data_IF_162487181792
#
_entry.id   IF_162487181792
#
_cell.length_a   1.000
_cell.length_b   1.000
_cell.length_c   1.000
_cell.angle_alpha   90.00
_cell.angle_beta   90.00
_cell.angle_gamma   90.00
#
_symmetry.space_group_name_H-M   'P 1'
#
loop_
_entity.id
_entity.type
_entity.pdbx_description
1 polymer ?
#
# COMPACT_ATOMS: atom_id res chain seq x y z
N UNK A 1 -41.98 -2.97 2.73
CA UNK A 1 -41.33 -0.96 3.46
C UNK A 1 -40.32 -0.67 2.76
N UNK A 2 -40.08 0.04 2.16
CA UNK A 2 -38.64 0.27 1.27
C UNK A 2 -37.92 1.08 2.28
N UNK A 3 -38.63 1.72 3.58
CA UNK A 3 -37.72 2.09 4.79
C UNK A 3 -36.95 1.65 5.68
N UNK A 4 -36.76 0.16 6.00
CA UNK A 4 -36.28 -0.89 6.64
C UNK A 4 -34.92 -0.95 5.75
N UNK A 5 -34.08 -1.04 4.73
CA UNK A 5 -33.41 -1.92 3.92
C UNK A 5 -32.09 -0.28 4.05
N UNK A 6 -32.78 0.80 3.86
CA UNK A 6 -31.75 1.54 3.92
C UNK A 6 -30.77 1.82 5.35
N UNK A 7 -31.67 1.46 6.57
CA UNK A 7 -31.09 1.53 7.87
C UNK A 7 -30.29 1.21 7.99
N UNK A 8 -30.18 -0.42 7.42
CA UNK A 8 -28.82 -1.55 7.21
C UNK A 8 -27.58 -1.39 6.67
N UNK A 9 -27.97 -0.79 5.29
CA UNK A 9 -27.22 -0.68 4.31
C UNK A 9 -26.10 0.47 5.06
N UNK A 10 -26.74 1.71 5.61
CA UNK A 10 -25.80 2.74 6.10
C UNK A 10 -25.08 2.41 7.50
N UNK A 11 -25.90 1.61 7.98
CA UNK A 11 -24.41 0.82 9.66
C UNK A 11 -23.84 0.42 8.94
N UNK A 12 -23.70 -1.16 7.95
CA UNK A 12 -22.94 -1.63 7.36
C UNK A 12 -21.80 -0.66 6.68
N UNK A 13 -21.83 0.77 5.73
CA UNK A 13 -21.20 0.82 5.61
C UNK A 13 -20.23 2.14 6.30
N UNK A 14 -20.63 2.47 7.55
CA UNK A 14 -20.50 3.21 8.72
C UNK A 14 -19.46 1.92 9.60
N UNK A 15 -19.77 1.41 10.00
CA UNK A 15 -18.98 0.20 10.02
C UNK A 15 -17.92 -0.52 9.30
N UNK A 16 -17.62 -0.95 7.95
CA UNK A 16 -17.00 -0.96 7.06
C UNK A 16 -16.00 0.16 6.77
N UNK A 17 -16.20 1.43 7.05
CA UNK A 17 -15.86 2.67 6.93
C UNK A 17 -14.52 2.50 8.12
N UNK A 18 -15.66 2.61 9.67
CA UNK A 18 -14.54 2.47 10.77
C UNK A 18 -13.27 1.16 10.73
N UNK A 19 -13.97 0.76 10.03
CA UNK A 19 -12.63 -1.04 10.00
C UNK A 19 -12.01 -0.46 9.04
N UNK A 20 -11.93 0.13 8.04
CA UNK A 20 -11.07 0.87 6.78
C UNK A 20 -9.90 1.78 7.80
N UNK A 21 -11.04 2.52 8.56
CA UNK A 21 -9.65 3.76 8.87
C UNK A 21 -8.87 3.29 10.13
N UNK A 22 -9.36 2.67 11.28
CA UNK A 22 -8.41 1.75 12.10
C UNK A 22 -7.58 1.12 11.98
N UNK A 23 -6.66 1.08 10.57
CA UNK A 23 -5.95 0.28 10.33
C UNK A 23 -4.99 1.37 9.84
N UNK A 24 -5.87 2.48 9.05
CA UNK A 24 -4.55 3.64 8.95
C UNK A 24 -4.30 4.73 9.82
N UNK A 25 -5.47 4.93 10.76
CA UNK A 25 -5.17 5.43 12.29
C UNK A 25 -3.82 5.26 13.00
N UNK A 26 -3.46 4.29 13.14
CA UNK A 26 -2.14 4.19 13.99
C UNK A 26 -1.17 3.77 12.65
N UNK A 27 -1.13 3.92 11.56
CA UNK A 27 -0.09 3.90 11.09
C UNK A 27 0.46 4.96 10.54
N UNK A 28 -0.43 6.15 10.46
CA UNK A 28 -0.22 7.89 10.36
C UNK A 28 0.96 7.68 11.59
N UNK A 29 0.81 7.51 13.20
CA UNK A 29 1.77 7.74 13.77
C UNK A 29 2.83 6.75 13.72
N UNK A 30 2.60 5.27 13.85
CA UNK A 30 3.82 4.64 13.85
C UNK A 30 4.80 3.98 12.52
N UNK A 31 4.57 4.66 11.18
CA UNK A 31 4.94 4.84 10.00
C UNK A 31 6.91 5.35 10.46
N UNK A 32 6.00 6.77 11.02
CA UNK A 32 7.93 7.32 11.21
C UNK A 32 8.65 6.35 12.26
N UNK A 33 7.65 5.85 13.84
CA UNK A 33 8.44 5.15 14.53
C UNK A 33 9.32 3.98 13.88
N UNK A 34 8.66 3.24 13.02
CA UNK A 34 8.96 1.94 12.68
C UNK A 34 10.45 2.32 11.22
N UNK A 35 9.95 3.44 10.39
CA UNK A 35 11.14 3.95 9.65
C UNK A 35 12.44 4.11 10.34
N UNK A 36 12.42 4.75 11.52
CA UNK A 36 13.79 5.14 12.33
C UNK A 36 13.73 3.83 13.44
N UNK A 37 12.78 3.29 13.77
CA UNK A 37 13.37 2.16 14.29
C UNK A 37 14.41 1.21 13.21
N UNK A 38 13.65 1.06 12.11
CA UNK A 38 14.30 0.37 11.08
C UNK A 38 15.73 0.36 11.20
N UNK A 39 16.07 1.91 10.73
CA UNK A 39 17.43 2.82 10.97
C UNK A 39 18.26 2.15 11.84
N UNK A 40 17.66 2.37 12.99
CA UNK A 40 18.09 1.89 14.37
C UNK A 40 18.54 0.52 14.32
N UNK A 41 17.56 -0.50 14.51
CA UNK A 41 18.13 -1.57 15.09
C UNK A 41 18.32 -2.87 13.55
N UNK A 42 18.11 -1.97 12.47
CA UNK A 42 17.99 -2.74 11.68
C UNK A 42 17.10 -3.07 10.36
N UNK A 43 16.57 -3.38 9.11
CA UNK A 43 15.41 -3.53 8.74
C UNK A 43 14.52 -4.85 8.81
N UNK A 44 15.66 -5.77 9.13
CA UNK A 44 15.35 -7.54 8.85
C UNK A 44 14.60 -7.43 10.27
N UNK A 45 14.38 -7.23 11.60
CA UNK A 45 13.72 -7.27 12.66
C UNK A 45 12.25 -6.40 12.57
N UNK A 46 12.40 -5.60 11.96
CA UNK A 46 11.08 -4.80 11.99
C UNK A 46 9.99 -5.38 10.92
N UNK A 47 10.80 -5.83 9.76
CA UNK A 47 10.12 -6.92 8.64
C UNK A 47 9.26 -7.77 9.34
N UNK A 48 10.34 -8.86 9.50
CA UNK A 48 9.83 -9.97 10.72
C UNK A 48 8.56 -9.83 11.77
N UNK A 49 8.73 -8.59 12.38
CA UNK A 49 7.95 -8.23 13.58
C UNK A 49 6.28 -7.95 13.19
N UNK A 50 6.52 -7.11 11.50
CA UNK A 50 5.50 -6.19 11.23
C UNK A 50 4.98 -8.10 10.18
N UNK A 51 5.30 -8.37 9.76
CA UNK A 51 4.67 -9.57 9.30
C UNK A 51 4.26 -11.15 10.38
N UNK A 52 4.81 -11.17 11.44
CA UNK A 52 4.71 -11.99 12.37
C UNK A 52 3.02 -11.33 12.99
N UNK A 53 3.37 -10.33 13.10
CA UNK A 53 1.63 -9.49 13.75
C UNK A 53 1.11 -9.14 13.09
N UNK A 54 0.57 -9.24 11.60
CA UNK A 54 0.21 -9.07 10.62
C UNK A 54 -0.88 -10.33 10.66
N UNK A 55 0.14 -11.90 10.62
CA UNK A 55 -0.35 -13.24 10.64
C UNK A 55 -1.32 -13.39 11.91
N UNK A 56 -0.41 -12.85 13.27
CA UNK A 56 -1.49 -12.51 14.23
C UNK A 56 -2.80 -12.22 14.32
N UNK A 57 -2.79 -11.03 13.71
CA UNK A 57 -3.75 -10.16 13.57
C UNK A 57 -4.81 -10.75 12.22
N UNK A 58 -4.30 -11.61 11.44
CA UNK A 58 -5.21 -12.33 10.28
C UNK A 58 -5.76 -13.24 11.19
N UNK A 59 -5.08 -14.63 11.85
CA UNK A 59 -5.77 -15.06 12.69
C UNK A 59 -6.84 -15.14 13.66
N UNK A 60 -6.73 -13.62 14.15
CA UNK A 60 -7.98 -13.40 15.03
C UNK A 60 -9.12 -12.87 14.38
N UNK A 61 -9.15 -12.60 13.24
CA UNK A 61 -10.10 -12.70 12.22
C UNK A 61 -10.98 -13.85 11.98
N UNK A 62 -10.40 -15.11 12.33
CA UNK A 62 -10.92 -16.08 11.76
C UNK A 62 -11.51 -16.89 12.62
N UNK A 63 -11.92 -16.38 14.25
CA UNK A 63 -12.57 -17.12 14.92
C UNK A 63 -13.20 -16.01 15.03
N UNK A 64 -13.51 -14.60 15.09
CA UNK A 64 -14.28 -13.31 15.37
C UNK A 64 -15.80 -13.50 15.06
N UNK A 65 -16.62 -13.83 16.24
CA UNK A 65 -18.33 -13.39 16.04
C UNK A 65 -18.99 -11.99 16.61
N UNK A 66 -17.68 -11.76 17.18
CA UNK A 66 -18.35 -10.04 17.62
C UNK A 66 -17.15 -8.86 16.83
N UNK A 67 -17.74 -8.16 16.91
CA UNK A 67 -17.15 -6.65 15.81
C UNK A 67 -16.13 -6.22 16.35
N UNK A 68 -15.49 -6.19 17.62
CA UNK A 68 -14.70 -5.72 18.44
C UNK A 68 -13.37 -6.42 18.37
N UNK A 69 -13.45 -7.69 17.81
CA UNK A 69 -12.65 -8.52 17.28
C UNK A 69 -11.62 -8.25 16.25
N UNK A 70 -12.46 -7.95 14.95
CA UNK A 70 -11.78 -7.39 13.53
C UNK A 70 -11.14 -5.84 14.00
N UNK A 71 -11.74 -5.31 15.03
CA UNK A 71 -11.27 -4.19 15.10
C UNK A 71 -10.41 -3.61 15.70
N UNK A 72 -9.69 -5.12 16.73
CA UNK A 72 -8.63 -4.96 17.64
C UNK A 72 -7.68 -5.15 16.72
N UNK A 73 -7.87 -6.84 15.74
CA UNK A 73 -7.26 -6.95 14.32
C UNK A 73 -6.72 -6.24 13.56
N UNK A 74 -7.46 -5.07 13.47
CA UNK A 74 -7.02 -3.94 11.94
C UNK A 74 -6.38 -2.58 12.92
N UNK A 75 -6.44 -3.05 14.21
CA UNK A 75 -5.88 -2.08 14.97
C UNK A 75 -4.21 -2.62 15.14
N UNK A 76 -4.09 -3.30 15.59
CA UNK A 76 -3.27 -4.57 16.01
C UNK A 76 -2.48 -4.00 14.58
N UNK A 77 -2.95 -4.62 13.37
CA UNK A 77 -2.24 -4.63 11.94
C UNK A 77 -1.65 -3.57 11.46
N UNK A 78 -2.07 -2.33 11.98
CA UNK A 78 -2.27 -0.80 11.92
C UNK A 78 -0.75 -0.33 12.50
N UNK A 79 -1.13 -0.51 14.00
CA UNK A 79 0.76 -0.34 14.56
C UNK A 79 1.35 -0.96 14.63
N UNK A 80 1.40 -2.17 13.58
CA UNK A 80 2.93 -3.15 13.22
C UNK A 80 3.26 -3.16 11.99
N UNK A 81 2.22 -2.16 10.94
CA UNK A 81 2.03 -2.46 9.36
C UNK A 81 3.05 -1.13 8.35
N UNK A 82 4.38 -1.24 9.36
CA UNK A 82 5.35 -0.28 8.86
C UNK A 82 6.06 -0.65 7.49
N UNK A 83 5.87 -2.82 6.89
CA UNK A 83 6.38 -3.26 6.41
C UNK A 83 6.93 -2.83 4.70
N UNK A 84 5.94 -1.76 4.52
CA UNK A 84 5.88 -1.20 3.39
C UNK A 84 6.52 -0.18 3.45
N UNK A 85 7.09 1.19 4.44
CA UNK A 85 8.13 2.02 4.72
C UNK A 85 9.02 1.19 4.64
N UNK A 86 9.62 0.39 5.84
CA UNK A 86 10.91 0.07 5.36
C UNK A 86 11.25 -1.08 4.55
N UNK A 87 10.48 -1.44 3.72
CA UNK A 87 11.02 -1.75 2.46
C UNK A 87 11.65 -1.03 1.52
N UNK A 88 10.36 0.06 0.98
CA UNK A 88 10.42 1.17 0.00
C UNK A 88 11.99 1.80 0.56
N UNK A 89 12.49 2.21 1.86
CA UNK A 89 13.18 2.93 2.23
C UNK A 89 14.88 1.77 1.94
N UNK A 90 14.27 0.29 1.81
CA UNK A 90 15.55 -0.59 1.58
C UNK A 90 15.94 -0.47 0.20
N UNK A 91 14.92 -0.78 -0.66
CA UNK A 91 15.67 -0.69 -2.05
C UNK A 91 15.71 0.30 -1.99
N UNK A 92 15.50 1.92 -1.92
CA UNK A 92 15.97 3.24 -2.55
C UNK A 92 17.20 3.06 -1.93
N UNK A 93 17.29 2.44 -0.64
CA UNK A 93 19.31 2.28 -0.56
C UNK A 93 20.12 1.28 -0.97
N UNK A 94 19.33 0.05 -1.38
CA UNK A 94 20.24 -0.82 -2.19
C UNK A 94 20.78 -0.54 -3.74
N UNK A 95 19.92 0.21 -4.02
CA UNK A 95 19.77 0.26 -5.51
C UNK A 95 20.39 1.70 -5.78
N UNK A 96 21.76 2.32 -6.41
CA UNK A 96 22.25 3.20 -6.28
C UNK A 96 22.34 3.93 -7.73
N UNK A 97 21.84 3.09 -8.76
CA UNK A 97 21.58 3.96 -10.38
C UNK A 97 19.84 4.06 -9.98
N UNK A 98 19.28 4.89 -11.12
CA UNK A 98 17.67 5.02 -10.77
C UNK A 98 17.10 4.58 -11.99
N UNK A 99 17.25 4.06 -12.61
CA UNK A 99 16.77 3.11 -13.67
C UNK A 99 16.61 1.39 -12.64
N UNK A 100 17.62 1.11 -12.05
CA UNK A 100 17.40 -0.17 -11.11
C UNK A 100 16.62 0.20 -9.70
N UNK A 101 16.59 1.32 -9.25
CA UNK A 101 15.98 1.43 -8.20
C UNK A 101 14.03 1.78 -8.71
N UNK A 102 13.94 2.64 -9.74
CA UNK A 102 13.27 2.62 -10.74
C UNK A 102 12.18 1.03 -10.71
N UNK A 103 13.20 0.55 -11.56
CA UNK A 103 12.64 -1.42 -11.40
C UNK A 103 12.44 -1.97 -10.55
N UNK A 104 13.26 -1.83 -9.26
CA UNK A 104 12.93 -2.42 -8.07
C UNK A 104 11.40 -1.79 -7.50
N UNK A 105 11.73 -0.52 -7.40
CA UNK A 105 10.09 0.32 -7.23
C UNK A 105 8.74 -0.43 -7.81
N UNK A 106 9.10 -0.74 -9.73
CA UNK A 106 8.06 -1.47 -10.21
C UNK A 106 7.91 -2.90 -9.95
N UNK A 107 8.93 -3.50 -9.50
CA UNK A 107 9.05 -4.94 -9.22
C UNK A 107 7.58 -4.94 -8.08
N UNK A 108 8.08 -4.21 -6.56
CA UNK A 108 7.31 -3.74 -5.38
C UNK A 108 5.88 -3.85 -5.64
N UNK A 109 6.04 -2.83 -6.73
CA UNK A 109 4.81 -2.09 -6.92
C UNK A 109 3.81 -3.48 -7.82
N UNK A 110 4.11 -4.01 -8.67
CA UNK A 110 3.49 -5.13 -9.75
C UNK A 110 2.85 -6.03 -8.65
N UNK A 111 3.54 -6.26 -7.32
CA UNK A 111 2.66 -7.40 -6.58
C UNK A 111 1.60 -6.81 -6.05
N UNK A 112 1.55 -5.26 -5.66
CA UNK A 112 -0.03 -5.25 -5.24
C UNK A 112 -1.35 -5.16 -6.54
N UNK A 113 -0.40 -5.09 -8.02
CA UNK A 113 -1.53 -5.88 -9.33
C UNK A 113 -1.44 -6.90 -9.36
N UNK A 114 -0.88 -8.11 -9.01
CA UNK A 114 -0.96 -8.93 -8.95
C UNK A 114 -1.64 -9.57 -7.40
N UNK A 115 -1.48 -9.31 -6.22
CA UNK A 115 -2.30 -9.16 -5.15
C UNK A 115 -3.61 -8.78 -5.14
N UNK A 116 -4.12 -7.80 -6.26
CA UNK A 116 -5.55 -6.78 -6.29
C UNK A 116 -6.13 -7.69 -6.86
N UNK A 117 -5.58 -8.81 -8.43
CA UNK A 117 -6.56 -9.81 -8.99
C UNK A 117 -6.19 -10.91 -8.08
N UNK A 118 -5.42 -11.35 -7.18
CA UNK A 118 -5.59 -13.13 -6.30
C UNK A 118 -6.27 -12.53 -5.00
N UNK A 119 -6.22 -11.89 -4.71
CA UNK A 119 -7.05 -11.32 -3.55
C UNK A 119 -8.20 -12.07 -3.37
N UNK A 120 -9.17 -10.84 -4.05
CA UNK A 120 -10.89 -11.18 -4.57
C UNK A 120 -11.05 -12.24 -4.72
N UNK A 121 -9.85 -12.77 -5.88
CA UNK A 121 -10.49 -14.58 -6.14
C UNK A 121 -10.34 -15.77 -5.45
N UNK A 122 -9.38 -15.53 -4.72
CA UNK A 122 -9.05 -16.37 -3.28
C UNK A 122 -10.42 -16.27 -2.26
N UNK A 123 -10.57 -15.02 -1.88
CA UNK A 123 -11.32 -14.67 -1.43
C UNK A 123 -13.16 -15.21 -1.53
N UNK A 124 -13.81 -15.20 -2.76
CA UNK A 124 -14.67 -15.46 -3.19
C UNK A 124 -14.63 -16.75 -3.50
N UNK A 125 -13.96 -17.46 -3.46
CA UNK A 125 -13.41 -18.77 -3.54
C UNK A 125 -13.74 -19.45 -2.72
N UNK A 126 -12.96 -19.00 -1.36
CA UNK A 126 -12.96 -19.75 -0.38
C UNK A 126 -14.05 -19.06 0.76
N UNK A 127 -14.64 -18.12 0.87
CA UNK A 127 -15.15 -17.57 1.54
C UNK A 127 -16.77 -18.47 1.57
N UNK A 128 -17.05 -19.14 2.23
CA UNK A 128 -18.66 -19.59 3.09
C UNK A 128 -18.46 -20.94 2.15
N UNK A 129 -17.52 -21.90 2.19
CA UNK A 129 -17.34 -22.85 1.89
C UNK A 129 -18.60 -23.85 1.75
N UNK A 130 -19.31 -23.91 2.93
CA UNK A 130 -20.82 -24.63 3.25
C UNK A 130 -21.92 -24.31 2.29
N UNK A 131 -22.30 -23.26 1.81
CA UNK A 131 -22.85 -22.69 1.14
C UNK A 131 -22.72 -23.01 -0.43
N UNK A 132 -21.35 -22.29 -0.69
CA UNK A 132 -20.51 -22.88 -2.00
C UNK A 132 -20.46 -23.98 -2.51
N UNK A 133 -20.22 -25.09 -1.81
CA UNK A 133 -19.81 -26.34 -2.40
C UNK A 133 -20.66 -27.24 -1.22
N UNK A 134 -22.25 -27.60 -1.55
CA UNK A 134 -23.01 -28.44 -1.07
C UNK A 134 -22.51 -29.71 -1.38
N UNK A 135 -22.89 -30.52 0.38
CA UNK A 135 -22.60 -31.88 -0.03
C UNK A 135 -20.66 -32.07 0.38
N UNK A 136 -20.32 -31.42 -0.30
CA UNK A 136 -18.30 -31.31 -0.09
C UNK A 136 -18.00 -31.19 1.21
N UNK A 137 -19.04 -30.11 2.25
CA UNK A 137 -18.74 -29.58 3.55
C UNK A 137 -19.84 -29.34 4.23
N UNK A 138 -19.71 -30.52 5.09
CA UNK A 138 -20.32 -30.71 6.54
C UNK A 138 -21.60 -29.40 6.99
N UNK A 139 -23.08 -29.26 6.80
CA UNK A 139 -23.67 -28.12 7.25
C UNK A 139 -23.65 -27.50 8.60
N UNK A 140 -23.30 -28.57 9.18
CA UNK A 140 -23.13 -28.54 10.28
C UNK A 140 -21.68 -28.17 11.05
N UNK A 141 -20.68 -28.58 10.19
CA UNK A 141 -19.65 -28.56 10.45
C UNK A 141 -18.78 -27.30 10.71
N UNK A 142 -17.25 -27.32 11.19
CA UNK A 142 -16.80 -26.55 12.15
C UNK A 142 -16.66 -25.11 11.03
N UNK A 143 -16.71 -25.56 9.14
CA UNK A 143 -16.25 -24.82 8.48
C UNK A 143 -17.67 -23.66 7.86
N UNK A 144 -18.55 -24.73 8.36
CA UNK A 144 -20.11 -23.90 8.13
C UNK A 144 -20.05 -22.66 8.98
N UNK A 145 -19.76 -23.07 10.45
CA UNK A 145 -19.87 -22.05 11.94
C UNK A 145 -18.67 -20.94 11.63
N UNK A 146 -17.59 -21.26 10.82
CA UNK A 146 -16.58 -20.20 10.34
C UNK A 146 -16.52 -19.90 9.06
N UNK A 147 -17.00 -19.05 8.12
CA UNK A 147 -17.31 -18.85 7.14
C UNK A 147 -15.91 -18.41 6.56
N UNK A 148 -15.00 -17.71 6.99
CA UNK A 148 -14.03 -16.97 6.37
C UNK A 148 -12.85 -17.73 6.86
N UNK A 149 -12.75 -18.59 7.90
CA UNK A 149 -11.35 -19.59 7.86
C UNK A 149 -10.97 -19.94 7.54
N UNK A 150 -10.99 -20.31 5.75
CA UNK A 150 -10.26 -20.78 4.93
C UNK A 150 -9.32 -19.64 4.01
N UNK A 151 -10.39 -18.23 3.86
CA UNK A 151 -9.13 -17.34 2.96
C UNK A 151 -8.59 -16.51 4.05
N UNK A 152 -8.91 -16.72 5.34
CA UNK A 152 -7.74 -16.36 6.52
C UNK A 152 -6.36 -17.63 7.06
N UNK A 153 -7.07 -18.82 6.71
CA UNK A 153 -5.25 -19.55 6.77
C UNK A 153 -4.92 -19.44 5.81
N UNK A 154 -5.58 -19.08 4.46
CA UNK A 154 -4.68 -18.63 3.30
C UNK A 154 -3.59 -17.85 3.61
N UNK A 155 -4.30 -16.69 3.85
CA UNK A 155 -3.51 -15.30 4.31
C UNK A 155 -2.57 -15.58 5.25
N UNK A 156 -2.63 -16.27 6.58
CA UNK A 156 -2.03 -16.33 7.24
C UNK A 156 -0.87 -17.12 7.02
N UNK A 157 -1.06 -18.18 5.92
CA UNK A 157 0.03 -18.92 4.85
C UNK A 157 0.69 -18.20 4.26
N UNK A 158 0.54 -17.21 3.88
CA UNK A 158 1.32 -16.24 3.15
C UNK A 158 2.12 -15.41 3.95
N UNK A 159 1.69 -15.20 5.44
CA UNK A 159 2.50 -14.30 6.45
C UNK A 159 3.84 -15.33 6.65
N UNK A 160 3.42 -16.60 7.03
CA UNK A 160 4.19 -17.57 7.50
C UNK A 160 5.31 -17.59 6.05
N UNK A 161 5.30 -17.83 5.20
CA UNK A 161 5.88 -17.77 3.95
C UNK A 161 7.08 -16.76 3.74
N UNK A 162 5.55 -15.48 3.68
CA UNK A 162 7.10 -14.45 3.95
C UNK A 162 7.73 -14.26 5.27
N UNK A 163 7.70 -14.77 6.23
CA UNK A 163 8.68 -14.43 7.47
C UNK A 163 9.77 -15.97 7.42
N UNK A 164 9.40 -16.78 6.37
CA UNK A 164 10.56 -17.62 6.21
C UNK A 164 11.36 -17.30 5.35
N UNK A 165 10.82 -16.32 4.17
CA UNK A 165 11.51 -15.97 2.96
C UNK A 165 12.26 -15.02 3.88
N UNK A 166 12.17 -13.72 4.77
CA UNK A 166 12.63 -12.75 5.28
C UNK A 166 13.47 -13.54 6.02
N UNK A 167 13.42 -14.80 6.79
CA UNK A 167 14.47 -15.40 7.77
C UNK A 167 15.67 -15.51 7.15
N UNK A 168 15.53 -16.32 5.78
CA UNK A 168 16.68 -16.95 5.09
C UNK A 168 17.17 -16.21 3.77
N UNK A 169 16.48 -15.49 3.15
CA UNK A 169 17.10 -14.45 2.16
C UNK A 169 16.74 -13.07 1.76
N UNK A 170 16.20 -12.76 3.33
CA UNK A 170 17.22 -10.78 3.39
C UNK A 170 18.52 -10.94 3.72
N UNK A 171 18.59 -10.15 2.46
CA UNK A 171 20.18 -9.82 2.86
C UNK A 171 19.87 -8.07 3.41
N UNK A 172 20.17 -7.90 4.40
CA UNK A 172 20.17 -6.39 4.82
C UNK A 172 21.40 -5.95 4.49
N UNK A 173 21.78 -5.03 4.14
CA UNK A 173 23.25 -4.06 3.93
C UNK A 173 23.13 -4.02 5.96
N UNK A 174 24.11 -4.73 6.50
CA UNK A 174 25.03 -4.15 7.54
C UNK A 174 25.20 -2.65 7.31
N UNK A 175 24.76 -2.08 7.75
CA UNK A 175 24.38 -0.46 7.62
C UNK A 175 26.15 0.17 8.37
N UNK A 176 26.63 -1.00 8.94
CA UNK A 176 28.03 -1.00 8.92
C UNK A 176 28.85 -1.18 8.35
N UNK A 177 28.36 -2.05 7.23
CA UNK A 177 29.24 -2.33 5.94
C UNK A 177 28.75 -1.27 4.68
N UNK A 178 27.52 -0.65 4.62
CA UNK A 178 27.52 0.64 4.13
C UNK A 178 28.26 1.83 4.15
N UNK A 179 28.36 1.43 5.97
CA UNK A 179 28.80 3.01 6.48
C UNK A 179 30.40 2.81 6.73
N UNK A 180 31.11 1.67 5.63
CA UNK A 180 32.60 1.42 6.54
C UNK A 180 33.13 2.22 5.50
N UNK A 181 33.50 3.58 5.69
CA UNK A 181 34.53 4.15 5.39
C UNK A 181 35.56 3.45 4.61
N UNK A 182 36.08 3.30 3.50
CA UNK A 182 37.02 2.33 2.73
C UNK A 182 38.29 2.45 3.83
N UNK A 183 38.77 1.50 3.85
CA UNK A 183 40.11 1.34 5.14
C UNK A 183 40.85 2.37 5.03
N UNK A 184 41.25 3.11 6.14
CA UNK A 184 41.77 4.29 6.26
C UNK A 184 43.30 4.20 5.31
N UNK A 185 43.65 4.92 3.98
CA UNK A 185 44.58 4.19 3.39
C UNK A 185 45.93 4.30 4.00
N UNK A 186 46.00 5.73 5.06
CA UNK A 186 47.49 5.51 5.69
C UNK A 186 46.76 5.54 7.20
N UNK A 187 48.30 5.58 8.07
CA UNK A 187 48.14 5.66 9.63
C UNK A 187 47.70 7.06 10.24
N UNK A 188 47.97 8.08 9.46
CA UNK A 188 47.23 9.31 9.66
C UNK A 188 45.75 9.86 9.28
N UNK A 189 45.05 8.46 8.31
CA UNK A 189 43.60 8.44 8.57
C UNK A 189 42.82 7.80 9.41
N UNK A 190 43.73 6.55 9.46
CA UNK A 190 43.27 5.68 10.73
C UNK A 190 43.45 6.49 12.98
N UNK A 191 44.40 7.30 12.52
CA UNK A 191 44.42 8.14 13.53
C UNK A 191 43.12 9.39 13.69
N UNK A 192 42.85 9.45 12.62
CA UNK A 192 41.46 10.63 12.40
C UNK A 192 40.38 9.88 12.40
N UNK A 193 40.15 9.07 12.10
CA UNK A 193 38.66 7.99 11.92
C UNK A 193 38.63 7.72 13.81
N UNK A 194 40.10 7.42 14.72
CA UNK A 194 39.88 6.96 15.91
C UNK A 194 39.11 8.13 16.83
N UNK A 195 40.20 9.14 16.92
CA UNK A 195 39.97 10.51 16.88
C UNK A 195 38.46 11.06 16.81
N UNK A 196 37.94 11.06 15.69
CA UNK A 196 36.45 11.23 15.43
C UNK A 196 35.56 10.34 16.28
N UNK A 197 35.72 9.06 16.42
CA UNK A 197 34.49 8.18 16.83
C UNK A 197 34.78 8.30 18.43
N UNK A 198 36.16 8.82 18.77
CA UNK A 198 36.08 9.43 20.14
C UNK A 198 36.00 10.50 20.95
N UNK A 199 35.43 11.26 19.84
CA UNK A 199 35.20 12.78 20.31
C UNK A 199 33.58 13.03 20.75
N UNK A 200 33.07 13.89 21.51
CA UNK A 200 32.00 14.01 22.14
C UNK A 200 31.04 14.30 20.84
N UNK A 201 31.59 14.75 19.86
CA UNK A 201 30.49 14.79 18.54
C UNK A 201 30.16 13.24 18.01
N UNK A 202 31.01 12.53 17.77
CA UNK A 202 31.09 11.41 17.62
C UNK A 202 30.57 10.30 18.18
N UNK A 203 30.34 10.69 19.52
CA UNK A 203 29.58 9.53 20.63
C UNK A 203 27.98 10.61 21.22
N UNK A 204 27.90 11.50 20.47
CA UNK A 204 26.44 12.30 20.44
C UNK A 204 25.98 11.50 19.00
N UNK A 205 26.38 11.43 17.80
CA UNK A 205 25.72 10.60 16.78
C UNK A 205 25.46 9.02 16.72
N UNK A 206 26.22 8.29 17.56
CA UNK A 206 25.75 6.99 17.69
C UNK A 206 24.99 6.82 18.78
N UNK A 207 24.56 8.00 19.95
CA UNK A 207 23.58 7.62 20.75
C UNK A 207 22.13 8.65 20.47
N UNK A 208 22.84 9.48 19.02
CA UNK A 208 21.18 10.33 19.29
C UNK A 208 19.54 10.20 18.86
N UNK A 209 19.03 10.27 20.18
CA UNK A 209 17.82 10.44 19.67
C UNK A 209 17.43 11.18 18.21
N UNK A 210 15.70 10.67 18.15
CA UNK A 210 15.85 12.11 16.98
C UNK A 210 15.82 13.32 17.09
N UNK A 211 16.52 14.08 16.59
CA UNK A 211 16.61 15.37 16.70
C UNK A 211 15.81 16.23 15.35
N UNK A 212 14.56 17.23 16.43
CA UNK A 212 14.38 18.12 15.35
C UNK A 212 14.97 18.50 14.27
N UNK A 213 16.20 19.05 14.41
CA UNK A 213 16.68 18.99 13.60
C UNK A 213 17.81 18.31 12.38
N UNK A 214 17.30 17.20 12.38
CA UNK A 214 17.75 15.88 11.52
C UNK A 214 16.30 16.06 10.59
N UNK A 215 15.16 16.20 11.12
CA UNK A 215 14.03 15.80 10.61
C UNK A 215 13.36 16.83 9.96
N UNK A 216 14.00 18.06 9.97
CA UNK A 216 14.02 19.71 9.31
C UNK A 216 14.65 19.66 8.52
N UNK A 217 16.32 19.18 8.07
CA UNK A 217 17.55 18.85 7.44
C UNK A 217 16.53 17.89 6.10
N UNK A 218 15.94 17.05 6.48
CA UNK A 218 15.44 15.86 5.50
C UNK A 218 14.14 16.31 4.73
N UNK A 219 13.59 17.43 5.00
CA UNK A 219 12.09 17.84 4.96
C UNK A 219 12.99 19.54 3.60
N UNK A 220 13.38 18.69 3.21
CA UNK A 220 13.77 20.06 1.82
C UNK A 220 12.04 20.08 0.98
N UNK A 221 12.04 21.61 0.18
CA UNK A 221 11.17 21.88 -0.35
C UNK A 221 10.45 21.24 -1.54
N UNK A 222 11.70 19.90 -2.04
CA UNK A 222 12.19 18.82 -2.98
C UNK A 222 10.72 17.87 -2.14
N UNK A 223 11.33 17.21 -1.22
CA UNK A 223 10.88 16.63 -0.55
C UNK A 223 9.52 16.45 -0.40
N UNK A 224 8.80 18.02 0.42
CA UNK A 224 7.75 18.25 0.51
C UNK A 224 6.85 18.05 -0.18
N UNK A 225 7.22 18.62 -1.80
CA UNK A 225 6.16 18.56 -2.83
C UNK A 225 6.27 17.55 -3.47
N UNK A 226 7.04 16.27 -3.58
CA UNK A 226 6.84 14.80 -3.36
C UNK A 226 6.01 13.74 -2.38
N UNK A 227 5.86 14.65 -1.03
CA UNK A 227 5.19 13.91 -0.23
C UNK A 227 3.27 14.85 -0.54
N UNK A 228 3.59 15.78 -0.93
CA UNK A 228 2.22 16.47 -1.31
C UNK A 228 1.37 15.59 -2.76
N UNK A 229 2.37 15.31 -3.39
CA UNK A 229 1.61 14.43 -4.62
C UNK A 229 1.36 13.59 -4.30
N UNK A 230 2.35 12.04 -3.25
CA UNK A 230 1.55 10.92 -2.86
C UNK A 230 0.64 11.07 -2.35
N UNK A 231 0.47 11.95 -1.12
CA UNK A 231 -0.56 12.71 -0.69
C UNK A 231 -2.01 12.52 -1.74
N UNK A 232 -1.92 13.11 -2.82
CA UNK A 232 -3.23 13.19 -3.79
C UNK A 232 -3.55 11.99 -4.21
N UNK A 233 -2.54 10.87 -4.61
CA UNK A 233 -2.55 9.89 -5.04
C UNK A 233 -3.48 9.29 -4.22
N UNK A 234 -2.51 9.39 -2.96
CA UNK A 234 -3.46 8.35 -1.85
C UNK A 234 -4.87 8.43 -1.46
N UNK A 235 -5.01 10.10 -1.76
CA UNK A 235 -6.81 10.50 -1.62
C UNK A 235 -7.44 10.01 -2.98
N UNK A 236 -6.96 10.36 -4.12
CA UNK A 236 -7.49 9.57 -4.61
C UNK A 236 -8.19 8.35 -5.33
N UNK A 237 -6.92 7.54 -5.28
CA UNK A 237 -6.66 5.85 -4.85
C UNK A 237 -7.98 5.37 -3.71
N UNK A 238 -8.43 6.23 -2.60
CA UNK A 238 -8.93 5.99 -1.16
C UNK A 238 -10.36 6.03 -2.14
N UNK A 239 -10.67 7.18 -2.73
CA UNK A 239 -12.02 7.90 -2.68
C UNK A 239 -12.49 6.77 -3.75
N UNK A 240 -11.71 6.86 -4.54
CA UNK A 240 -12.48 5.63 -6.06
C UNK A 240 -12.80 4.40 -5.55
N UNK A 241 -11.95 3.92 -4.20
CA UNK A 241 -12.08 2.16 -3.50
C UNK A 241 -13.18 2.36 -3.38
N UNK A 242 -13.99 3.36 -2.72
CA UNK A 242 -15.39 3.12 -2.28
C UNK A 242 -16.37 4.35 -3.07
N UNK A 243 -15.78 4.42 -4.26
CA UNK A 243 -16.78 5.06 -4.84
C UNK A 243 -17.16 4.09 -6.01
N UNK A 244 -16.18 3.65 -6.57
CA UNK A 244 -16.41 2.53 -7.70
C UNK A 244 -17.16 1.44 -7.68
N UNK A 245 -17.13 0.58 -6.35
CA UNK A 245 -18.07 -0.05 -5.91
C UNK A 245 -19.52 0.16 -6.00
N UNK A 246 -19.81 1.74 -5.24
CA UNK A 246 -21.40 2.05 -5.10
C UNK A 246 -21.62 2.42 -6.27
N UNK A 247 -21.02 2.90 -7.42
CA UNK A 247 -21.00 3.46 -8.77
C UNK A 247 -21.22 2.51 -9.58
N UNK A 248 -20.81 1.19 -9.32
CA UNK A 248 -21.36 0.15 -10.09
C UNK A 248 -22.87 -1.00 -9.72
N UNK A 249 -22.72 -0.85 -8.05
CA UNK A 249 -24.07 -1.22 -7.81
C UNK A 249 -25.60 -0.29 -7.89
N UNK A 250 -24.96 1.08 -7.92
CA UNK A 250 -26.14 1.89 -8.05
C UNK A 250 -26.86 1.81 -9.41
N UNK A 251 -28.59 2.23 -9.40
CA UNK A 251 -29.35 1.82 -10.40
C UNK A 251 -28.76 2.42 -11.44
N UNK A 252 -29.39 2.10 -12.53
CA UNK A 252 -29.03 3.00 -14.00
C UNK A 252 -29.65 4.78 -13.77
N UNK A 253 -31.08 4.42 -13.27
CA UNK A 253 -31.77 5.64 -13.34
C UNK A 253 -31.36 6.82 -11.87
N UNK A 254 -30.20 6.34 -11.20
CA UNK A 254 -30.06 7.26 -10.62
C UNK A 254 -28.53 7.32 -10.72
N UNK A 255 -28.11 7.85 -11.80
CA UNK A 255 -26.49 7.62 -12.96
C UNK A 255 -25.85 6.18 -12.59
N UNK A 256 -25.67 5.44 -12.03
CA UNK A 256 -24.94 4.09 -11.80
C UNK A 256 -24.87 3.17 -13.05
N UNK A 257 -24.61 1.86 -12.59
CA UNK A 257 -24.10 1.12 -13.69
C UNK A 257 -25.36 -0.09 -13.85
N UNK A 258 -25.91 -0.21 -11.98
CA UNK A 258 -27.03 -1.30 -11.66
C UNK A 258 -26.00 -2.82 -12.04
N UNK A 259 -24.79 -2.85 -11.75
CA UNK A 259 -24.15 -4.25 -11.84
C UNK A 259 -24.41 -4.94 -10.59
N UNK A 260 -24.43 -6.26 -11.00
CA UNK A 260 -24.39 -7.39 -9.63
C UNK A 260 -23.46 -7.34 -9.07
N UNK A 261 -22.92 -7.81 -7.82
CA UNK A 261 -21.68 -8.11 -6.97
C UNK A 261 -20.84 -8.67 -7.89
N UNK A 262 -21.45 -10.14 -8.99
CA UNK A 262 -20.40 -10.80 -9.24
C UNK A 262 -20.06 -10.02 -10.92
N UNK A 263 -20.49 -8.90 -10.90
CA UNK A 263 -20.51 -8.40 -12.47
C UNK A 263 -19.17 -7.50 -12.13
N UNK A 264 -19.60 -6.80 -11.09
CA UNK A 264 -18.25 -5.91 -10.06
C UNK A 264 -16.77 -6.30 -10.08
N UNK A 265 -16.35 -7.64 -10.06
CA UNK A 265 -15.38 -7.93 -10.15
C UNK A 265 -14.47 -8.30 -11.26
N UNK A 266 -14.97 -8.24 -12.85
CA UNK A 266 -14.16 -8.09 -13.65
C UNK A 266 -13.39 -6.77 -14.31
N UNK A 267 -14.81 -5.82 -13.92
CA UNK A 267 -13.84 -4.53 -14.45
C UNK A 267 -12.74 -3.90 -13.39
N UNK A 268 -12.89 -4.41 -11.82
CA UNK A 268 -11.72 -4.41 -10.88
C UNK A 268 -10.51 -5.06 -10.90
N UNK A 269 -10.43 -6.46 -11.46
CA UNK A 269 -9.47 -6.84 -11.84
C UNK A 269 -8.84 -6.55 -13.44
N UNK A 270 -9.65 -5.74 -14.39
CA UNK A 270 -8.84 -5.03 -15.52
C UNK A 270 -7.96 -4.06 -14.79
N UNK A 271 -8.19 -3.39 -13.65
CA UNK A 271 -7.76 -2.08 -13.51
C UNK A 271 -6.79 -2.89 -12.40
N UNK A 272 -6.31 -3.99 -12.24
CA UNK A 272 -5.13 -4.43 -11.36
C UNK A 272 -4.28 -5.24 -12.32
N UNK A 273 -4.89 -5.68 -13.05
CA UNK A 273 -4.09 -6.04 -14.20
C UNK A 273 -3.24 -5.56 -15.15
N UNK A 274 -3.89 -3.87 -15.84
CA UNK A 274 -3.76 -3.20 -16.48
C UNK A 274 -2.44 -2.31 -15.41
N UNK A 275 -2.70 -2.26 -14.00
CA UNK A 275 -1.82 -1.91 -12.77
C UNK A 275 -0.46 -2.44 -13.00
N UNK A 276 -1.07 -4.07 -12.93
CA UNK A 276 0.88 -4.68 -12.89
C UNK A 276 1.76 -4.81 -14.09
N UNK A 277 1.12 -4.79 -15.34
CA UNK A 277 1.82 -4.67 -16.44
C UNK A 277 2.64 -3.27 -16.56
N UNK A 278 1.81 -1.89 -16.06
CA UNK A 278 2.90 -0.77 -15.87
C UNK A 278 3.71 -0.70 -14.88
N UNK A 279 3.64 -0.93 -13.65
CA UNK A 279 4.66 -1.47 -12.81
C UNK A 279 5.91 -2.07 -12.98
N UNK A 280 5.26 -3.45 -13.54
CA UNK A 280 6.43 -4.52 -13.65
C UNK A 280 7.33 -3.86 -14.92
N UNK A 281 6.68 -3.20 -16.14
CA UNK A 281 7.80 -3.17 -17.37
C UNK A 281 7.72 -1.42 -17.53
N UNK A 282 6.90 -0.71 -16.18
CA UNK A 282 7.06 1.18 -17.07
C UNK A 282 8.46 1.67 -16.56
N UNK A 283 8.72 1.22 -15.49
CA UNK A 283 10.29 0.80 -15.53
C UNK A 283 11.08 1.41 -17.03
N UNK A 284 11.48 0.32 -17.61
CA UNK A 284 12.49 0.15 -18.53
C UNK A 284 11.47 0.75 -20.14
N UNK A 285 10.34 1.15 -19.64
CA UNK A 285 9.30 1.32 -21.45
C UNK A 285 9.08 2.40 -21.19
N UNK A 286 9.23 2.90 -19.91
CA UNK A 286 8.08 4.28 -19.69
C UNK A 286 9.04 5.28 -18.68
N UNK A 287 9.35 5.03 -17.85
CA UNK A 287 10.26 5.97 -16.43
C UNK A 287 11.77 6.35 -17.57
N UNK A 288 12.13 5.15 -17.59
CA UNK A 288 13.90 5.43 -18.39
C UNK A 288 13.55 6.25 -19.38
N UNK A 289 12.44 6.27 -20.50
CA UNK A 289 12.37 7.26 -21.49
C UNK A 289 12.17 8.17 -21.28
N UNK A 290 10.98 8.22 -20.69
CA UNK A 290 10.05 10.15 -20.10
C UNK A 290 10.92 10.79 -18.89
N UNK A 291 11.58 9.78 -17.77
CA UNK A 291 11.66 10.57 -16.75
C UNK A 291 10.31 10.38 -16.08
N UNK A 292 10.74 10.48 -14.83
CA UNK A 292 9.43 10.23 -13.55
C UNK A 292 8.78 11.42 -13.32
N UNK A 293 9.12 12.66 -13.46
CA UNK A 293 8.27 13.64 -13.84
C UNK A 293 7.66 14.44 -14.47
N UNK A 294 7.53 13.95 -15.95
CA UNK A 294 6.94 13.67 -17.05
C UNK A 294 5.77 12.44 -16.86
N UNK A 295 6.48 11.15 -16.61
CA UNK A 295 5.58 9.95 -16.54
C UNK A 295 4.35 10.00 -15.23
N UNK A 296 4.64 10.88 -14.55
CA UNK A 296 3.94 11.66 -13.22
C UNK A 296 2.60 12.45 -14.01
N UNK A 297 2.95 13.65 -14.91
CA UNK A 297 1.99 14.43 -15.48
C UNK A 297 1.12 13.66 -16.43
N UNK A 298 1.80 12.49 -17.44
CA UNK A 298 0.70 12.12 -18.11
C UNK A 298 -0.18 10.99 -17.45
N UNK A 299 0.26 10.12 -16.59
CA UNK A 299 -0.56 9.98 -15.92
C UNK A 299 -1.52 10.47 -15.31
N UNK A 300 -1.77 11.91 -14.80
CA UNK A 300 -2.36 12.84 -14.01
C UNK A 300 -3.38 13.19 -15.09
N UNK A 301 -3.02 13.50 -16.33
CA UNK A 301 -3.30 13.93 -17.38
C UNK A 301 -4.70 13.23 -17.84
N UNK A 302 -4.29 11.75 -17.44
CA UNK A 302 -5.21 10.41 -18.10
C UNK A 302 -6.07 10.42 -17.16
N UNK A 303 -6.00 10.99 -15.80
CA UNK A 303 -7.64 10.58 -14.44
C UNK A 303 -8.56 11.41 -15.00
N UNK A 304 -8.40 12.54 -15.34
CA UNK A 304 -9.59 13.44 -15.20
C UNK A 304 -10.62 12.91 -16.31
N UNK A 305 -9.96 12.53 -17.56
CA UNK A 305 -10.83 12.45 -19.08
C UNK A 305 -11.51 10.88 -18.71
N UNK A 306 -10.34 10.00 -18.07
CA UNK A 306 -11.16 8.28 -17.42
C UNK A 306 -12.06 8.52 -16.57
N UNK A 307 -11.98 9.42 -15.68
CA UNK A 307 -13.28 9.44 -14.67
C UNK A 307 -13.97 10.06 -15.29
N UNK A 308 -14.31 11.34 -16.56
CA UNK A 308 -15.54 11.80 -16.80
C UNK A 308 -16.02 10.64 -18.02
N UNK A 309 -14.96 9.93 -18.54
CA UNK A 309 -15.97 8.80 -19.32
C UNK A 309 -16.34 7.82 -18.02
N UNK A 310 -15.59 7.48 -17.33
CA UNK A 310 -16.24 7.00 -16.39
C UNK A 310 -17.77 7.02 -16.46
N UNK A 311 -18.45 8.25 -15.84
CA UNK A 311 -18.94 8.88 -14.99
C UNK A 311 -20.13 8.97 -15.89
N UNK A 312 -20.31 8.79 -17.20
CA UNK A 312 -20.71 8.83 -18.44
C UNK A 312 -21.74 7.40 -19.24
N UNK A 313 -20.54 6.43 -18.67
CA UNK A 313 -20.91 5.23 -18.91
C UNK A 313 -22.41 5.00 -18.98
N UNK A 314 -23.19 5.21 -17.88
CA UNK A 314 -24.75 5.08 -17.42
C UNK A 314 -25.66 5.74 -19.18
N UNK A 315 -25.17 6.45 -19.64
CA UNK A 315 -26.00 7.21 -20.90
C UNK A 315 -25.63 6.00 -22.32
N UNK A 316 -25.07 5.14 -21.82
CA UNK A 316 -24.87 4.19 -23.22
C UNK A 316 -25.82 3.01 -22.70
N UNK A 317 -26.13 2.49 -23.70
CA UNK A 317 -27.48 1.12 -23.68
C UNK A 317 -26.39 -0.06 -22.77
N UNK A 318 -27.12 -0.71 -22.28
CA UNK A 318 -26.96 -2.13 -21.72
C UNK A 318 -26.24 -3.03 -22.78
N UNK A 319 -25.20 -3.57 -22.84
CA UNK A 319 -24.77 -4.11 -23.71
C UNK A 319 -23.04 -4.22 -23.84
N UNK A 320 -22.74 -4.80 -24.81
CA UNK A 320 -21.50 -4.88 -25.21
C UNK A 320 -20.51 -4.42 -25.39
N UNK A 321 -21.15 -2.82 -25.92
CA UNK A 321 -20.48 -1.73 -26.00
C UNK A 321 -20.29 -0.67 -24.97
N UNK A 322 -20.69 -0.52 -23.68
CA UNK A 322 -20.92 -0.48 -22.87
C UNK A 322 -19.84 -1.28 -21.58
N UNK A 323 -19.73 -2.29 -21.89
CA UNK A 323 -18.87 -3.36 -21.30
C UNK A 323 -17.62 -3.02 -21.77
N UNK A 324 -17.50 -2.61 -22.98
CA UNK A 324 -15.91 -2.71 -23.71
C UNK A 324 -15.52 -1.24 -23.12
N UNK A 325 -16.29 -0.03 -22.71
CA UNK A 325 -16.15 1.14 -22.76
C UNK A 325 -15.63 1.29 -20.98
N UNK A 326 -16.48 0.29 -20.42
CA UNK A 326 -16.38 0.42 -19.37
C UNK A 326 -14.74 -0.42 -19.09
N UNK A 327 -14.74 -1.83 -19.32
CA UNK A 327 -13.46 -2.91 -19.16
C UNK A 327 -11.86 -1.27 -19.77
N UNK A 328 -12.43 -0.83 -20.70
CA UNK A 328 -11.20 0.21 -21.11
C UNK A 328 -10.78 1.40 -20.30
N UNK A 329 -11.79 1.86 -20.03
CA UNK A 329 -12.01 2.90 -18.94
C UNK A 329 -11.23 2.37 -17.68
N UNK A 330 -11.70 1.34 -17.24
CA UNK A 330 -10.51 0.83 -16.07
C UNK A 330 -9.50 0.44 -15.74
N UNK A 331 -9.00 0.01 -17.26
CA UNK A 331 -7.37 -0.61 -17.48
C UNK A 331 -6.73 0.63 -17.83
N UNK A 332 -7.24 2.00 -18.55
CA UNK A 332 -6.80 2.97 -18.71
C UNK A 332 -6.40 3.78 -17.01
N UNK A 333 -7.36 3.87 -15.99
CA UNK A 333 -7.27 3.91 -14.82
C UNK A 333 -6.43 3.54 -14.32
N UNK A 334 -6.03 2.32 -14.29
CA UNK A 334 -4.91 1.12 -14.04
C UNK A 334 -3.37 1.55 -14.71
N UNK A 335 -3.59 1.88 -15.62
CA UNK A 335 -2.79 2.34 -16.36
C UNK A 335 -2.21 4.00 -15.72
N UNK A 336 -2.81 4.87 -15.62
CA UNK A 336 -2.78 6.35 -14.90
C UNK A 336 -2.18 6.03 -14.01
N UNK A 337 -2.92 5.21 -12.74
CA UNK A 337 -2.42 4.91 -11.43
C UNK A 337 -1.13 4.48 -11.03
N UNK A 338 -0.59 3.20 -11.98
CA UNK A 338 0.61 2.86 -12.09
C UNK A 338 1.58 3.82 -12.21
N UNK A 339 1.46 4.92 -13.46
CA UNK A 339 2.24 5.43 -14.08
C UNK A 339 2.62 6.47 -12.73
N UNK A 340 1.55 6.73 -12.26
CA UNK A 340 1.34 8.20 -10.57
C UNK A 340 2.20 7.01 -9.62
N UNK A 341 2.10 6.33 -9.13
CA UNK A 341 2.25 5.64 -7.83
C UNK A 341 4.14 5.51 -8.25
N UNK A 342 4.14 4.95 -9.71
CA UNK A 342 5.89 4.19 -9.51
C UNK A 342 6.50 5.83 -9.43
N UNK A 343 6.14 6.44 -10.14
CA UNK A 343 7.16 8.00 -10.28
C UNK A 343 7.06 8.49 -9.09
N UNK A 344 5.91 9.15 -7.96
CA UNK A 344 5.72 9.68 -6.76
C UNK A 344 6.86 9.26 -5.71
N UNK A 345 6.98 7.96 -5.98
CA UNK A 345 7.64 6.80 -5.37
C UNK A 345 8.99 6.84 -5.59
N UNK A 346 9.41 7.03 -6.61
CA UNK A 346 10.92 7.39 -7.21
C UNK A 346 11.18 9.13 -6.82
N UNK A 347 9.89 9.95 -7.26
CA UNK A 347 10.47 11.06 -6.64
C UNK A 347 10.64 11.66 -5.62
N UNK A 348 10.25 10.94 -5.03
CA UNK A 348 10.36 11.02 -3.07
C UNK A 348 11.59 10.58 -3.06
N UNK A 349 12.33 9.14 -3.54
CA UNK A 349 13.66 8.75 -3.11
C UNK A 349 14.78 9.84 -3.26
N UNK A 350 14.64 10.64 -4.84
CA UNK A 350 15.53 11.14 -5.38
C UNK A 350 15.56 12.61 -4.72
N UNK A 351 14.30 12.80 -4.38
CA UNK A 351 14.65 14.33 -3.09
C UNK A 351 15.24 14.22 -2.50
N UNK A 352 15.74 12.80 -1.70
CA UNK A 352 16.66 12.78 -0.47
C UNK A 352 17.56 13.22 -0.25
N UNK A 353 18.35 14.49 0.18
CA UNK A 353 19.84 14.60 0.55
C UNK A 353 20.49 13.70 1.04
N UNK A 354 20.46 12.58 1.71
CA UNK A 354 21.18 11.15 2.01
C UNK A 354 20.57 10.28 1.87
N UNK A 355 21.04 9.06 1.58
CA UNK A 355 20.41 7.93 1.52
C UNK A 355 20.37 7.23 3.02
N UNK A 356 20.96 7.76 4.00
CA UNK A 356 20.59 7.75 5.51
C UNK A 356 19.45 8.13 6.10
N UNK A 357 18.70 8.99 5.27
CA UNK A 357 17.32 9.37 5.86
C UNK A 357 16.46 8.83 5.34
N UNK A 358 16.89 7.40 4.09
CA UNK A 358 15.49 7.12 3.04
C UNK A 358 14.79 6.81 4.05
N UNK A 359 14.62 6.01 5.41
CA UNK A 359 14.11 5.58 6.32
C UNK A 359 13.15 6.13 6.66
N UNK A 360 13.55 7.68 7.33
CA UNK A 360 12.54 8.44 7.86
C UNK A 360 12.23 9.40 6.87
N UNK A 361 12.35 9.75 5.51
CA UNK A 361 11.78 10.36 4.59
C UNK A 361 10.60 9.27 4.19
N UNK A 362 11.00 8.12 3.91
CA UNK A 362 10.06 7.07 3.59
C UNK A 362 8.71 6.84 4.36
N UNK A 363 9.49 7.08 5.81
CA UNK A 363 8.00 7.23 6.95
C UNK A 363 7.72 8.29 7.22
N UNK A 364 8.17 9.48 6.67
CA UNK A 364 7.19 10.54 6.49
C UNK A 364 6.35 10.69 5.58
N UNK A 365 6.34 10.25 4.40
CA UNK A 365 5.60 10.11 3.30
C UNK A 365 4.38 8.93 3.45
N UNK A 366 4.35 8.08 4.21
CA UNK A 366 3.87 7.11 4.22
C UNK A 366 2.68 7.38 5.06
N UNK A 367 3.46 7.96 6.84
CA UNK A 367 2.49 8.74 7.56
C UNK A 367 1.29 9.90 6.92
N UNK A 368 1.98 10.82 6.32
CA UNK A 368 1.22 11.44 5.79
C UNK A 368 0.42 11.07 4.86
N UNK A 369 0.13 10.27 4.04
CA UNK A 369 -0.33 9.17 2.92
C UNK A 369 -1.59 8.31 3.45
N UNK A 370 -1.14 7.70 5.37
CA UNK A 370 -1.79 6.73 5.92
C UNK A 370 -3.46 8.03 6.32
N UNK A 371 -3.01 9.35 6.81
CA UNK A 371 -3.52 10.00 7.24
C UNK A 371 -4.88 10.59 6.30
N UNK A 372 -4.20 10.92 5.00
CA UNK A 372 -4.95 11.17 3.90
C UNK A 372 -6.39 9.86 3.89
N UNK A 373 -5.58 8.40 4.06
CA UNK A 373 -6.00 7.49 3.84
C UNK A 373 -7.53 7.06 4.98
N UNK A 374 -7.35 7.79 5.98
CA UNK A 374 -7.98 7.45 7.18
C UNK A 374 -8.87 8.34 6.99
N UNK A 375 -8.77 9.49 6.80
CA UNK A 375 -10.00 10.53 6.72
C UNK A 375 -11.07 10.51 4.76
N UNK A 376 -10.20 9.78 4.04
CA UNK A 376 -11.03 9.56 2.43
C UNK A 376 -11.95 8.57 3.07
N UNK A 377 -12.56 7.75 3.42
CA UNK A 377 -13.08 6.67 3.53
C UNK A 377 -14.64 7.88 3.95
N UNK A 378 -14.19 8.82 4.87
CA UNK A 378 -15.70 9.56 5.46
C UNK A 378 -15.73 10.92 4.26
N UNK A 379 -14.53 11.29 4.19
CA UNK A 379 -15.28 12.16 2.89
C UNK A 379 -15.62 11.11 1.53
N UNK A 380 -15.45 9.93 1.22
CA UNK A 380 -15.59 9.76 0.19
C UNK A 380 -17.64 8.97 -0.03
N UNK A 381 -18.09 8.95 1.28
CA UNK A 381 -19.11 8.29 1.66
C UNK A 381 -19.96 9.74 1.44
N UNK A 382 -19.09 10.70 1.71
CA UNK A 382 -20.41 11.95 2.03
C UNK A 382 -20.36 12.83 0.73
N UNK A 383 -19.55 12.38 -0.71
CA UNK A 383 -19.71 12.87 -1.47
C UNK A 383 -20.52 11.81 -2.83
N UNK A 384 -21.08 10.44 -1.90
CA UNK A 384 -22.02 9.94 -2.70
C UNK A 384 -23.23 10.52 -2.56
#
# INVERSE_FOLDING_TARGET
DPGGVAGVDDQIGYYAGLLGSCFYAPLFVMNIAWGLASDRVGRKPVLLLGVLVGGCASLMLSLSSHFWVPFAARLLAGLFGANSTVTKGHLGALMPDEVERSWAYGIYGSVYGIMGIVGPLLGSLLTDPARRYPGAVAADGFLAHHPFFLPIITTTALHVAGFVLITRRFEGPKLASALARPPPTSPQATLRAIREDHSPAGARASRGGLSWATVRAALTPAVLRAIGLYCSIALVNMLWTIILPLYFSTAAVDGGLGLRASQASLPLAALMAAKFLVQFFGSVHIVAPLGSRATFIVGMLLVGPVLLALGLLHTLPAGAGRWLALLSCMMLLGVAEAMCYLSVILQITMSVPSASQLGLVHGIATSAAAMVRTIAPAAGGAMW
#
